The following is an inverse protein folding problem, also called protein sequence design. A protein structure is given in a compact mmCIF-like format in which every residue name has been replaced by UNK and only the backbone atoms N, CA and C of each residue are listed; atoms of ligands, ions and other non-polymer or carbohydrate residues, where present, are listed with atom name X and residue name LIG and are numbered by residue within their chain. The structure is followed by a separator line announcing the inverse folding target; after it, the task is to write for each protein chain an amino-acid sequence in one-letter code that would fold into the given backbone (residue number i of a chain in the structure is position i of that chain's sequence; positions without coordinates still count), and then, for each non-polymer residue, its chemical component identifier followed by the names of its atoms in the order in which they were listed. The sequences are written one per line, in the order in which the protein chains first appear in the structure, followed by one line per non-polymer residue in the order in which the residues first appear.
data_IF_937909595562
#
_entry.id   IF_937909595562
#
_cell.length_a   1.000
_cell.length_b   1.000
_cell.length_c   1.000
_cell.angle_alpha   90.00
_cell.angle_beta   90.00
_cell.angle_gamma   90.00
#
_symmetry.space_group_name_H-M   'P 1'
#
loop_
_entity.id
_entity.type
_entity.pdbx_description
1 polymer ?
#
# COMPACT_ATOMS: atom_id res chain seq x y z
N UNK A 1 -38.41 -58.75 19.65
CA UNK A 1 -38.68 -57.37 19.17
C UNK A 1 -37.60 -57.38 18.28
N UNK A 2 -38.15 -57.61 16.82
CA UNK A 2 -37.15 -57.23 15.50
C UNK A 2 -37.11 -55.83 15.15
N UNK A 3 -35.90 -55.17 15.87
CA UNK A 3 -35.60 -54.03 15.69
C UNK A 3 -35.42 -53.78 14.25
N UNK A 4 -36.27 -53.19 13.09
CA UNK A 4 -36.28 -53.07 12.28
C UNK A 4 -34.96 -52.26 11.36
N UNK A 5 -34.23 -52.94 10.80
CA UNK A 5 -32.98 -52.28 10.52
C UNK A 5 -32.72 -51.77 8.85
N UNK A 6 -34.31 -51.63 8.22
CA UNK A 6 -34.45 -50.52 7.42
C UNK A 6 -34.61 -48.94 8.49
N UNK A 7 -35.15 -48.77 9.20
CA UNK A 7 -34.93 -47.77 10.10
C UNK A 7 -33.79 -47.43 10.73
N UNK A 8 -32.39 -48.07 11.14
CA UNK A 8 -31.42 -47.81 11.68
C UNK A 8 -30.50 -47.18 10.39
N UNK A 9 -30.43 -48.02 9.05
CA UNK A 9 -29.88 -47.42 8.11
C UNK A 9 -30.11 -45.96 7.37
N UNK A 10 -31.69 -46.01 7.34
CA UNK A 10 -32.46 -44.37 6.95
C UNK A 10 -31.46 -43.16 8.17
N UNK A 11 -31.93 -43.40 9.29
CA UNK A 11 -31.25 -42.72 10.45
C UNK A 11 -29.74 -42.52 10.34
N UNK A 12 -28.75 -43.63 9.85
CA UNK A 12 -27.31 -43.45 9.42
C UNK A 12 -26.93 -42.39 8.21
N UNK A 13 -28.26 -42.76 7.17
CA UNK A 13 -28.20 -41.61 5.94
C UNK A 13 -28.70 -40.21 6.37
N UNK A 14 -29.39 -40.08 7.29
CA UNK A 14 -29.54 -38.60 7.62
C UNK A 14 -28.77 -38.34 8.43
N UNK A 15 -27.55 -38.56 9.28
CA UNK A 15 -26.31 -38.19 9.82
C UNK A 15 -25.43 -38.11 8.88
N UNK A 16 -25.27 -38.68 7.94
CA UNK A 16 -24.17 -38.77 6.99
C UNK A 16 -24.71 -36.54 6.01
N UNK A 17 -25.46 -36.67 5.44
CA UNK A 17 -26.20 -35.46 4.92
C UNK A 17 -26.44 -34.79 5.74
N UNK A 18 -26.00 -34.75 7.44
CA UNK A 18 -25.45 -33.24 8.13
C UNK A 18 -24.13 -33.56 8.26
N UNK A 19 -22.96 -34.15 7.88
CA UNK A 19 -21.95 -33.35 8.05
C UNK A 19 -21.91 -32.12 6.69
N UNK A 20 -22.34 -31.37 6.78
CA UNK A 20 -22.29 -30.19 6.64
C UNK A 20 -20.80 -29.75 5.84
N UNK A 21 -20.43 -29.35 5.45
CA UNK A 21 -18.99 -29.07 4.66
C UNK A 21 -19.04 -27.93 5.55
N UNK A 22 -17.89 -27.99 6.80
CA UNK A 22 -17.38 -26.79 7.42
C UNK A 22 -17.06 -26.32 6.13
N UNK A 23 -17.41 -25.20 5.03
CA UNK A 23 -16.45 -24.14 5.08
C UNK A 23 -15.80 -23.75 5.70
N UNK A 24 -14.08 -24.10 6.06
CA UNK A 24 -13.26 -22.93 6.60
C UNK A 24 -13.83 -21.79 6.79
N UNK A 25 -14.36 -20.93 8.04
CA UNK A 25 -14.17 -19.50 8.15
C UNK A 25 -13.63 -18.68 7.63
N UNK A 26 -13.78 -18.52 6.20
CA UNK A 26 -12.82 -17.40 5.41
C UNK A 26 -13.28 -16.20 6.73
N UNK A 27 -12.20 -16.15 7.10
CA UNK A 27 -11.79 -14.81 8.11
C UNK A 27 -12.27 -13.70 7.66
N UNK A 28 -13.48 -12.84 7.48
CA UNK A 28 -13.83 -12.07 7.44
C UNK A 28 -12.84 -10.64 8.06
N UNK A 29 -12.39 -10.28 7.21
CA UNK A 29 -11.50 -9.07 7.30
C UNK A 29 -12.39 -7.72 7.80
N UNK A 30 -12.14 -7.43 8.60
CA UNK A 30 -12.64 -5.50 9.30
C UNK A 30 -11.76 -4.96 8.18
N UNK A 31 -12.69 -3.66 7.79
CA UNK A 31 -12.38 -2.37 6.61
C UNK A 31 -12.79 -1.43 7.67
N UNK A 32 -11.79 -0.06 8.12
CA UNK A 32 -12.09 1.11 8.53
C UNK A 32 -11.84 1.95 7.42
N UNK A 33 -12.34 2.53 6.97
CA UNK A 33 -12.57 3.76 5.57
C UNK A 33 -12.82 5.00 6.57
N UNK A 34 -11.86 6.04 6.16
CA UNK A 34 -12.18 7.19 6.31
C UNK A 34 -11.84 7.92 5.09
N UNK A 35 -13.02 8.81 4.76
CA UNK A 35 -13.14 9.88 3.92
C UNK A 35 -13.10 11.35 4.44
N UNK A 36 -11.90 11.73 3.87
CA UNK A 36 -12.13 13.34 4.20
C UNK A 36 -12.35 14.19 3.01
N UNK A 37 -13.66 14.66 3.64
CA UNK A 37 -13.74 15.73 1.98
C UNK A 37 -13.45 17.00 2.16
N UNK A 38 -12.87 17.96 1.58
CA UNK A 38 -12.09 18.55 1.27
C UNK A 38 -12.93 20.27 1.80
N UNK A 39 -12.55 21.40 2.07
CA UNK A 39 -12.69 22.67 2.38
C UNK A 39 -13.19 23.94 1.81
N UNK A 40 -12.54 23.07 0.56
CA UNK A 40 -13.32 24.37 -0.86
C UNK A 40 -14.75 24.73 -0.90
N UNK A 41 -15.46 25.45 -0.90
CA UNK A 41 -16.97 25.58 -1.66
C UNK A 41 -17.36 24.73 -2.18
N UNK A 42 -18.69 24.15 -1.98
CA UNK A 42 -19.50 23.43 -2.60
C UNK A 42 -18.87 21.81 -2.92
N UNK A 43 -17.63 21.48 -1.88
CA UNK A 43 -16.88 20.33 -1.83
C UNK A 43 -17.71 18.77 -1.04
N UNK A 44 -18.74 19.45 -1.04
CA UNK A 44 -19.58 18.51 -0.48
C UNK A 44 -20.71 17.45 -1.91
N UNK A 45 -21.06 16.06 -1.54
CA UNK A 45 -21.93 15.81 -2.17
C UNK A 45 -23.06 14.87 -1.55
N UNK A 46 -24.46 14.39 -2.50
CA UNK A 46 -25.02 13.85 -2.28
C UNK A 46 -25.43 12.34 -3.12
N UNK A 47 -24.17 12.29 -3.50
CA UNK A 47 -24.45 10.83 -4.65
C UNK A 47 -23.80 9.89 -4.04
N UNK A 48 -24.13 8.76 -4.42
CA UNK A 48 -23.41 7.37 -3.95
C UNK A 48 -22.05 7.36 -3.98
N UNK A 49 -21.29 7.09 -3.44
CA UNK A 49 -19.70 6.53 -3.28
C UNK A 49 -19.37 5.47 -3.86
N UNK A 50 -18.96 4.70 -4.64
CA UNK A 50 -18.40 3.27 -4.87
C UNK A 50 -17.16 3.44 -4.43
N UNK A 51 -16.28 2.45 -3.49
CA UNK A 51 -15.05 2.50 -3.20
C UNK A 51 -14.52 1.07 -3.97
N UNK A 52 -13.59 1.18 -4.86
CA UNK A 52 -12.82 -0.36 -5.01
C UNK A 52 -11.55 -0.24 -4.63
N UNK A 53 -10.82 -0.86 -3.85
CA UNK A 53 -9.71 -1.40 -3.32
C UNK A 53 -8.85 -2.40 -3.94
N UNK A 54 -7.88 -2.88 -4.47
CA UNK A 54 -6.77 -3.58 -4.83
C UNK A 54 -5.30 -3.75 -4.05
N UNK A 55 -5.39 -4.89 -3.79
CA UNK A 55 -4.35 -5.64 -3.61
C UNK A 55 -2.31 -5.43 -4.25
N UNK A 56 -1.45 -5.77 -3.43
CA UNK A 56 -0.35 -5.84 -4.56
C UNK A 56 -0.18 -6.71 -5.86
N UNK A 57 -1.47 -8.02 -5.77
CA UNK A 57 -1.30 -8.88 -6.37
C UNK A 57 -2.56 -8.73 -7.47
N UNK A 58 -3.64 -7.63 -7.27
CA UNK A 58 -4.28 -7.51 -8.23
C UNK A 58 -5.78 -7.68 -8.15
N UNK A 59 -5.85 -8.41 -6.69
CA UNK A 59 -7.40 -8.61 -6.59
C UNK A 59 -8.12 -7.47 -5.98
N UNK A 60 -9.29 -7.64 -6.05
CA UNK A 60 -10.23 -6.30 -5.97
C UNK A 60 -11.16 -6.28 -5.60
N UNK A 61 -11.73 -5.74 -4.03
CA UNK A 61 -12.59 -5.66 -3.42
C UNK A 61 -13.53 -4.38 -3.62
N UNK A 62 -14.87 -4.64 -4.08
CA UNK A 62 -15.69 -3.83 -4.11
C UNK A 62 -16.80 -3.25 -3.88
N UNK A 63 -16.98 -2.31 -2.87
CA UNK A 63 -17.71 -1.63 -2.05
C UNK A 63 -19.03 -0.82 -3.04
N UNK A 64 -20.00 -0.89 -3.26
CA UNK A 64 -20.85 0.15 -4.20
C UNK A 64 -21.29 1.00 -3.56
N UNK A 65 -21.81 0.81 -2.21
CA UNK A 65 -22.27 2.22 -1.67
C UNK A 65 -21.85 2.07 0.03
N UNK A 66 -20.81 3.35 -0.06
CA UNK A 66 -19.93 3.43 1.39
C UNK A 66 -20.69 3.23 2.29
N UNK A 67 -21.88 4.69 2.48
CA UNK A 67 -23.20 4.49 2.99
C UNK A 67 -23.95 3.46 3.93
N UNK A 68 -24.66 2.55 2.74
CA UNK A 68 -24.81 1.93 3.13
C UNK A 68 -23.93 0.51 3.38
N UNK A 69 -23.28 0.45 3.05
CA UNK A 69 -21.94 -0.93 3.44
C UNK A 69 -21.81 -0.87 4.94
N UNK A 70 -21.74 0.29 5.75
CA UNK A 70 -20.65 0.31 7.34
C UNK A 70 -20.66 2.40 7.66
N UNK A 71 -21.66 2.86 7.17
CA UNK A 71 -21.76 4.50 7.69
C UNK A 71 -21.98 3.83 9.14
N UNK A 72 -20.79 4.81 10.18
CA UNK A 72 -20.84 4.88 11.65
C UNK A 72 -21.22 5.97 12.39
N UNK A 73 -21.48 7.01 11.47
CA UNK A 73 -22.01 8.40 11.96
C UNK A 73 -23.18 8.58 12.73
N UNK A 74 -24.09 7.57 12.36
CA UNK A 74 -25.10 7.40 12.99
C UNK A 74 -26.74 7.85 12.31
N UNK A 75 -27.71 7.63 12.16
CA UNK A 75 -29.12 7.39 11.81
C UNK A 75 -29.02 9.20 11.25
N UNK A 76 -29.29 9.12 10.09
CA UNK A 76 -29.84 10.82 9.52
C UNK A 76 -28.33 11.54 9.69
N UNK A 77 -27.68 11.18 9.57
CA UNK A 77 -26.56 12.05 9.53
C UNK A 77 -26.09 12.29 7.96
N UNK A 78 -26.13 13.00 7.00
CA UNK A 78 -25.12 13.81 5.98
C UNK A 78 -24.09 13.64 5.83
N UNK A 79 -23.27 12.54 5.19
CA UNK A 79 -22.60 12.16 4.20
C UNK A 79 -21.76 12.99 3.43
N UNK A 80 -20.48 12.85 3.87
CA UNK A 80 -19.77 13.66 2.71
C UNK A 80 -20.16 14.88 2.44
N UNK A 81 -20.00 15.45 3.40
CA UNK A 81 -20.24 17.04 4.02
C UNK A 81 -18.87 17.69 3.11
N UNK A 82 -19.01 19.21 3.06
CA UNK A 82 -17.61 19.98 3.08
C UNK A 82 -16.81 19.93 4.24
N UNK A 83 -15.73 19.71 4.26
CA UNK A 83 -14.74 19.56 5.48
C UNK A 83 -15.04 18.79 6.41
N UNK A 84 -15.59 17.50 6.41
CA UNK A 84 -16.29 16.51 7.11
C UNK A 84 -15.24 15.60 7.14
N UNK A 85 -14.98 14.52 8.01
CA UNK A 85 -14.33 13.42 8.36
C UNK A 85 -15.44 12.55 8.63
N UNK A 86 -15.74 11.38 6.96
CA UNK A 86 -16.54 10.27 7.47
C UNK A 86 -15.76 9.27 7.82
N UNK A 87 -16.47 8.63 8.79
CA UNK A 87 -15.84 6.95 8.91
C UNK A 87 -16.77 6.00 8.59
N UNK A 88 -16.59 4.77 7.62
CA UNK A 88 -17.11 3.70 7.32
C UNK A 88 -16.04 2.59 8.05
N UNK A 89 -17.12 1.50 8.27
CA UNK A 89 -16.37 0.33 8.91
C UNK A 89 -17.29 -0.74 8.64
N UNK A 90 -17.23 -1.79 7.99
CA UNK A 90 -17.87 -3.11 7.38
C UNK A 90 -16.36 -4.16 7.57
N UNK A 91 -17.37 -5.75 7.20
CA UNK A 91 -16.75 -6.77 6.62
C UNK A 91 -16.29 -6.66 5.50
N UNK A 92 -15.45 -7.50 4.94
CA UNK A 92 -15.39 -7.91 3.64
C UNK A 92 -14.08 -9.61 3.74
N UNK A 93 -14.01 -9.82 2.09
CA UNK A 93 -12.49 -10.56 1.72
C UNK A 93 -11.32 -9.99 2.19
N UNK A 94 -10.65 -11.09 3.15
CA UNK A 94 -9.30 -10.56 3.28
C UNK A 94 -8.50 -10.73 1.81
N UNK A 95 -7.20 -9.66 1.92
CA UNK A 95 -6.52 -9.31 1.41
C UNK A 95 -5.30 -10.52 1.28
N UNK A 96 -4.44 -10.72 0.47
CA UNK A 96 -3.25 -11.71 0.62
C UNK A 96 -2.40 -10.70 0.77
N UNK A 97 -1.84 -9.53 0.46
CA UNK A 97 -1.14 -8.29 0.31
C UNK A 97 -1.71 -7.08 1.10
N UNK A 98 -0.60 -6.41 0.67
CA UNK A 98 -0.61 -4.96 1.25
C UNK A 98 -1.57 -4.29 0.18
N UNK A 99 -2.97 -3.40 0.42
CA UNK A 99 -3.71 -2.28 -0.66
C UNK A 99 -3.03 -1.51 -0.79
N UNK A 100 -2.71 -1.36 -2.15
CA UNK A 100 -1.63 -0.38 -2.85
C UNK A 100 -2.19 0.48 -3.92
N UNK A 101 -3.24 -0.13 -4.29
CA UNK A 101 -4.37 0.53 -5.54
C UNK A 101 -5.75 1.42 -4.56
N UNK A 102 -6.57 2.10 -5.05
CA UNK A 102 -7.77 2.76 -4.69
C UNK A 102 -8.30 3.40 -6.45
N UNK A 103 -9.51 2.78 -6.25
CA UNK A 103 -10.37 3.79 -7.64
C UNK A 103 -12.15 3.97 -6.46
N UNK A 104 -11.90 5.16 -6.64
CA UNK A 104 -13.31 5.78 -5.95
C UNK A 104 -13.93 6.25 -7.37
N UNK A 105 -15.39 6.29 -7.01
CA UNK A 105 -16.50 6.57 -8.22
C UNK A 105 -17.60 7.15 -7.38
N UNK A 106 -17.60 7.99 -8.06
CA UNK A 106 -19.40 8.66 -7.64
C UNK A 106 -20.01 8.54 -8.88
N UNK A 107 -21.92 7.98 -8.12
CA UNK A 107 -22.88 7.94 -9.50
C UNK A 107 -23.31 9.31 -10.02
N UNK A 108 -22.63 10.24 -9.45
CA UNK A 108 -23.37 12.00 -9.83
C UNK A 108 -24.80 11.97 -9.93
N UNK A 109 -25.24 11.15 -8.72
CA UNK A 109 -26.37 11.67 -8.16
C UNK A 109 -26.82 12.61 -7.60
N UNK A 110 -27.93 13.32 -7.51
CA UNK A 110 -28.61 14.16 -6.31
C UNK A 110 -28.06 15.49 -7.23
N UNK A 111 -29.04 16.56 -6.03
CA UNK A 111 -28.63 17.95 -6.41
C UNK A 111 -27.29 18.28 -6.21
N UNK A 112 -26.89 17.73 -5.48
CA UNK A 112 -25.25 18.43 -5.46
C UNK A 112 -24.63 17.05 -5.38
N UNK A 113 -24.36 17.01 -7.11
CA UNK A 113 -23.22 15.83 -7.32
C UNK A 113 -21.84 15.76 -7.52
N UNK A 114 -21.07 17.25 -7.31
CA UNK A 114 -20.33 17.41 -7.40
C UNK A 114 -19.29 17.30 -6.43
N UNK A 115 -18.31 16.59 -6.24
CA UNK A 115 -17.70 16.04 -5.12
C UNK A 115 -16.20 16.40 -4.96
N UNK A 116 -15.57 17.20 -3.99
CA UNK A 116 -13.82 17.22 -4.29
C UNK A 116 -13.74 16.33 -2.78
N UNK A 117 -12.66 15.20 -2.68
CA UNK A 117 -12.28 14.07 -2.23
C UNK A 117 -11.05 15.06 -1.82
N UNK A 118 -10.54 15.27 -0.34
CA UNK A 118 -9.07 15.22 0.08
C UNK A 118 -8.18 13.62 -0.03
N UNK A 119 -8.39 13.39 1.11
CA UNK A 119 -8.05 12.03 1.25
C UNK A 119 -9.22 10.86 0.94
N UNK A 120 -8.14 9.29 1.16
CA UNK A 120 -9.14 8.49 1.77
C UNK A 120 -8.19 7.26 2.50
N UNK A 121 -8.14 7.09 3.73
CA UNK A 121 -7.41 6.30 4.36
C UNK A 121 -8.38 5.32 4.84
N UNK A 122 -7.58 3.91 4.45
CA UNK A 122 -8.08 2.36 4.86
C UNK A 122 -7.44 2.28 5.93
N UNK A 123 -7.60 1.45 6.57
CA UNK A 123 -7.33 -0.05 7.60
C UNK A 123 -7.68 -0.72 7.66
N UNK A 124 -7.48 -2.35 7.57
CA UNK A 124 -7.88 -3.16 7.36
C UNK A 124 -7.31 -4.02 8.65
N UNK A 125 -8.22 -5.03 9.45
CA UNK A 125 -8.02 -6.23 10.25
C UNK A 125 -8.28 -7.15 10.44
N UNK A 126 -7.51 -8.55 10.77
CA UNK A 126 -7.72 -9.51 10.33
C UNK A 126 -7.50 -10.25 11.52
N UNK A 127 -8.11 -11.75 12.09
CA UNK A 127 -7.59 -12.36 12.69
C UNK A 127 -6.12 -12.81 13.30
N UNK A 128 -5.15 -12.66 12.39
CA UNK A 128 -3.92 -13.25 11.96
C UNK A 128 -3.11 -12.49 11.31
N UNK A 129 -3.55 -11.08 11.24
CA UNK A 129 -2.66 -10.48 9.97
C UNK A 129 -2.66 -8.76 10.74
N UNK A 130 -1.61 -8.15 10.52
CA UNK A 130 -1.13 -7.41 10.86
C UNK A 130 -1.48 -6.05 10.67
N UNK A 131 -2.25 -5.39 11.46
CA UNK A 131 -2.73 -4.09 10.93
C UNK A 131 -2.22 -3.16 9.90
N UNK A 132 -2.80 -3.20 9.18
CA UNK A 132 -2.29 -2.32 7.70
C UNK A 132 -2.98 -0.93 7.93
N UNK A 133 -1.81 0.31 7.59
CA UNK A 133 -2.91 1.21 7.19
C UNK A 133 -2.69 2.11 5.98
N UNK A 134 -3.19 2.34 5.13
CA UNK A 134 -2.51 2.89 3.87
C UNK A 134 -3.37 4.16 3.70
N UNK A 135 -3.33 5.34 3.26
CA UNK A 135 -3.57 6.94 2.96
C UNK A 135 -3.49 6.94 1.57
N UNK A 136 -4.54 7.39 0.65
CA UNK A 136 -4.26 7.76 -0.70
C UNK A 136 -5.20 9.24 -0.42
N UNK A 137 -3.64 9.93 -1.04
CA UNK A 137 -4.23 10.92 -1.27
C UNK A 137 -4.57 11.26 -2.70
N UNK A 138 -6.20 12.05 -2.59
CA UNK A 138 -7.27 11.81 -4.33
C UNK A 138 -7.35 13.84 -4.35
N UNK A 139 -7.29 14.38 -3.62
CA UNK A 139 -7.56 15.92 -3.76
C UNK A 139 -7.75 16.64 -5.57
N UNK A 140 -8.41 15.53 -6.09
CA UNK A 140 -9.57 15.56 -6.96
C UNK A 140 -10.97 15.84 -6.91
N UNK A 141 -11.64 16.74 -7.84
CA UNK A 141 -13.04 16.71 -8.03
C UNK A 141 -13.60 15.66 -8.92
N UNK A 142 -14.07 15.23 -8.51
CA UNK A 142 -15.28 13.94 -8.86
C UNK A 142 -16.60 14.45 -9.41
N UNK A 143 -16.79 15.18 -10.14
CA UNK A 143 -17.73 15.79 -10.89
C UNK A 143 -17.87 15.80 -12.33
N UNK A 144 -18.62 15.96 -13.45
CA UNK A 144 -18.71 16.75 -14.45
C UNK A 144 -18.73 17.91 -15.05
N UNK A 145 -19.75 18.76 -13.94
CA UNK A 145 -19.49 20.17 -14.23
C UNK A 145 -17.99 21.11 -13.91
N UNK A 146 -17.07 20.03 -13.09
CA UNK A 146 -15.85 21.13 -12.67
C UNK A 146 -14.58 19.76 -13.61
N UNK A 147 -13.60 20.74 -13.77
CA UNK A 147 -12.55 20.25 -13.68
C UNK A 147 -11.39 18.85 -13.11
N UNK A 148 -11.62 17.81 -13.24
CA UNK A 148 -11.30 17.08 -14.73
C UNK A 148 -12.21 16.95 -15.35
N UNK A 149 -13.63 16.81 -15.07
CA UNK A 149 -15.17 16.10 -15.58
C UNK A 149 -14.91 14.82 -15.03
N UNK A 150 -14.85 14.39 -14.72
CA UNK A 150 -14.72 12.43 -14.21
C UNK A 150 -15.15 12.70 -12.87
N UNK A 151 -15.67 11.34 -13.13
CA UNK A 151 -16.79 11.35 -11.65
C UNK A 151 -15.84 9.68 -11.10
N UNK A 152 -14.66 9.68 -11.59
CA UNK A 152 -13.85 8.40 -11.16
C UNK A 152 -11.82 9.28 -10.84
N UNK A 153 -11.88 9.01 -9.91
CA UNK A 153 -10.54 9.03 -9.44
C UNK A 153 -10.01 7.63 -8.97
N UNK A 154 -8.88 7.40 -9.32
CA UNK A 154 -7.78 6.29 -9.59
C UNK A 154 -6.57 6.40 -8.99
N UNK A 155 -5.99 5.81 -7.78
CA UNK A 155 -4.66 6.10 -7.13
C UNK A 155 -3.97 4.85 -7.61
N UNK A 156 -3.16 4.63 -7.84
CA UNK A 156 -2.25 3.34 -8.00
C UNK A 156 -0.52 3.80 -7.54
N UNK A 157 -0.58 3.22 -6.26
CA UNK A 157 1.01 2.68 -5.74
C UNK A 157 1.03 1.67 -5.80
N UNK A 158 0.90 0.43 -6.76
CA UNK A 158 1.30 -0.79 -6.59
C UNK A 158 2.45 -0.67 -7.37
N UNK A 159 3.55 -1.34 -6.92
CA UNK A 159 5.16 -1.49 -7.78
C UNK A 159 4.57 -2.47 -8.94
N UNK A 160 5.36 -1.87 -9.85
CA UNK A 160 4.95 -2.63 -11.45
C UNK A 160 5.78 -3.92 -10.94
N UNK A 161 5.54 -5.11 -11.85
CA UNK A 161 6.18 -6.07 -11.89
C UNK A 161 7.29 -6.32 -11.93
N UNK A 162 8.11 -5.25 -12.81
CA UNK A 162 9.82 -4.78 -12.19
C UNK A 162 9.91 -4.66 -11.19
N UNK A 163 9.65 -4.41 -9.98
CA UNK A 163 9.61 -3.96 -8.63
C UNK A 163 8.66 -4.78 -7.58
N UNK A 164 8.52 -5.89 -8.44
CA UNK A 164 7.75 -6.94 -7.39
C UNK A 164 8.64 -7.23 -6.11
N UNK A 165 9.76 -7.65 -6.59
CA UNK A 165 10.72 -7.81 -5.85
C UNK A 165 11.39 -7.08 -4.10
N UNK A 166 10.35 -5.99 -4.47
CA UNK A 166 10.56 -4.88 -2.88
C UNK A 166 9.70 -5.15 -1.79
N UNK A 167 8.70 -5.62 -2.59
CA UNK A 167 7.63 -6.21 -1.64
C UNK A 167 8.36 -7.72 -1.21
N UNK A 168 8.24 -8.36 -1.81
CA UNK A 168 8.54 -9.94 -1.77
C UNK A 168 10.12 -10.27 -0.52
N UNK A 169 10.44 -8.85 0.08
CA UNK A 169 11.79 -9.17 0.69
C UNK A 169 12.87 -9.26 -0.13
N UNK A 170 12.79 -9.73 -1.15
CA UNK A 170 14.59 -10.12 -2.35
C UNK A 170 14.99 -8.17 -2.16
N UNK A 171 16.12 -8.79 -2.08
CA UNK A 171 16.35 -6.72 -2.27
C UNK A 171 18.10 -7.68 -3.86
N UNK A 172 17.81 -7.37 -4.51
CA UNK A 172 19.35 -7.60 -6.00
C UNK A 172 20.24 -6.14 -5.60
N UNK A 173 21.20 -6.81 -5.11
CA UNK A 173 22.62 -5.54 -4.54
C UNK A 173 22.81 -5.58 -6.54
N UNK A 174 23.16 -4.09 -6.77
CA UNK A 174 23.28 -4.04 -7.91
C UNK A 174 24.63 -4.75 -8.65
N UNK A 175 23.66 -5.45 -10.23
CA UNK A 175 25.02 -6.54 -10.65
C UNK A 175 25.74 -5.51 -11.29
N UNK A 176 26.88 -5.55 -10.86
CA UNK A 176 27.76 -4.58 -11.42
C UNK A 176 28.62 -5.19 -12.93
N UNK A 177 28.83 -4.26 -13.89
CA UNK A 177 29.10 -5.05 -15.19
C UNK A 177 30.54 -6.16 -15.32
N UNK A 178 31.16 -5.85 -13.95
CA UNK A 178 32.42 -6.16 -14.37
C UNK A 178 32.08 -7.57 -13.20
N UNK A 179 30.87 -8.07 -13.00
CA UNK A 179 30.50 -9.32 -12.36
C UNK A 179 29.30 -10.27 -13.05
N UNK A 180 29.45 -9.65 -14.57
CA UNK A 180 29.34 -10.73 -15.32
C UNK A 180 30.46 -11.07 -16.39
N UNK A 181 30.92 -12.09 -16.75
CA UNK A 181 32.49 -12.29 -16.85
C UNK A 181 31.54 -13.62 -18.44
N UNK A 182 32.50 -13.60 -19.08
CA UNK A 182 31.81 -13.98 -20.53
C UNK A 182 33.14 -15.02 -20.66
N UNK A 183 33.15 -16.50 -20.83
CA UNK A 183 34.49 -17.36 -20.73
C UNK A 183 33.72 -17.64 -22.48
N UNK A 184 35.07 -17.97 -22.73
CA UNK A 184 36.26 -18.62 -23.63
C UNK A 184 34.93 -19.33 -24.85
N UNK A 185 34.02 -19.94 -23.98
CA UNK A 185 33.12 -21.20 -24.94
C UNK A 185 31.75 -20.18 -25.26
N UNK A 186 31.53 -19.06 -24.55
CA UNK A 186 30.69 -18.11 -24.64
C UNK A 186 29.29 -18.35 -23.93
N UNK A 187 29.46 -19.24 -22.90
CA UNK A 187 28.74 -18.79 -21.68
C UNK A 187 29.24 -18.10 -20.75
N UNK A 188 28.10 -17.39 -20.07
CA UNK A 188 28.28 -16.38 -19.42
C UNK A 188 28.08 -16.84 -18.05
N UNK A 189 29.36 -16.11 -16.80
CA UNK A 189 29.22 -16.57 -15.77
C UNK A 189 29.36 -15.20 -14.80
N UNK A 190 28.07 -15.34 -13.72
CA UNK A 190 28.29 -14.80 -13.03
C UNK A 190 29.10 -14.95 -12.00
N UNK A 191 29.69 -13.48 -11.41
CA UNK A 191 30.45 -13.33 -10.02
C UNK A 191 30.24 -12.81 -8.64
N UNK A 192 30.27 -13.49 -7.79
CA UNK A 192 29.88 -12.79 -6.37
C UNK A 192 28.09 -12.76 -6.36
N UNK A 193 27.58 -13.99 -6.71
CA UNK A 193 26.15 -14.22 -6.44
C UNK A 193 26.02 -14.50 -4.95
N UNK A 194 27.02 -15.27 -4.10
CA UNK A 194 27.19 -15.82 -2.99
C UNK A 194 26.98 -14.65 -1.56
N UNK A 195 25.77 -13.96 -1.53
CA UNK A 195 25.33 -13.08 -0.69
C UNK A 195 23.85 -12.25 -0.67
N UNK A 196 22.96 -12.87 -1.26
CA UNK A 196 21.36 -13.01 -0.99
C UNK A 196 21.27 -13.75 0.59
N UNK A 197 21.39 -12.85 1.56
CA UNK A 197 20.39 -13.22 2.68
C UNK A 197 19.03 -12.60 2.93
N UNK A 198 17.93 -13.60 2.84
CA UNK A 198 16.66 -13.08 3.08
C UNK A 198 16.79 -12.34 4.76
N UNK A 199 16.39 -11.11 4.73
CA UNK A 199 16.73 -10.46 6.32
C UNK A 199 15.14 -9.81 6.37
N UNK A 200 14.95 -9.13 7.22
CA UNK A 200 13.96 -8.30 8.04
C UNK A 200 13.86 -6.53 7.47
N UNK A 201 12.93 -6.33 6.56
CA UNK A 201 13.61 -4.58 6.13
C UNK A 201 12.68 -4.12 6.97
N UNK A 202 12.96 -3.05 7.33
CA UNK A 202 12.22 -1.53 8.45
C UNK A 202 12.15 -0.36 7.14
N UNK A 203 11.44 -0.13 6.75
CA UNK A 203 11.02 0.61 5.80
C UNK A 203 10.89 2.08 6.41
N UNK A 204 11.74 3.26 6.39
CA UNK A 204 11.19 4.55 7.06
C UNK A 204 11.34 5.31 6.20
N UNK A 205 10.46 6.29 6.42
CA UNK A 205 9.94 7.83 5.58
C UNK A 205 11.06 8.55 6.33
N UNK A 206 12.11 9.21 5.24
CA UNK A 206 12.64 10.03 5.68
C UNK A 206 12.22 11.81 5.10
N UNK A 207 11.95 12.40 5.53
CA UNK A 207 11.68 13.58 5.49
C UNK A 207 13.03 14.81 5.49
N UNK A 208 13.43 15.22 3.95
CA UNK A 208 14.55 16.20 4.24
C UNK A 208 13.63 17.06 3.07
N UNK A 209 14.15 18.45 3.89
CA UNK A 209 14.36 19.99 3.76
C UNK A 209 14.83 20.36 2.74
N UNK A 210 15.44 20.47 1.59
CA UNK A 210 15.97 21.11 0.74
C UNK A 210 15.61 22.63 0.68
N UNK A 211 16.36 23.89 1.04
CA UNK A 211 16.40 25.07 1.12
C UNK A 211 16.82 25.16 -0.06
N UNK A 212 16.11 25.38 -1.52
CA UNK A 212 16.18 25.96 -2.80
C UNK A 212 16.63 27.37 -2.54
N UNK A 213 17.78 27.98 -2.55
CA UNK A 213 17.64 29.49 -2.87
C UNK A 213 17.27 30.08 -4.72
N UNK A 214 16.33 30.74 -4.31
CA UNK A 214 16.04 30.82 -6.21
C UNK A 214 16.68 32.26 -6.35
N UNK A 215 17.91 32.49 -6.69
CA UNK A 215 17.90 34.05 -6.80
C UNK A 215 17.56 34.43 -8.11
N UNK A 216 16.24 35.32 -8.50
CA UNK A 216 15.78 36.58 -10.01
C UNK A 216 16.58 37.32 -9.89
N UNK A 217 16.85 37.70 -11.61
CA UNK A 217 18.23 38.47 -11.48
C UNK A 217 17.39 39.90 -11.39
N UNK A 218 18.42 40.67 -12.09
CA UNK A 218 18.65 42.06 -11.18
C UNK A 218 18.15 42.69 -12.39
N UNK A 219 17.01 43.40 -12.23
CA UNK A 219 16.29 45.13 -12.91
C UNK A 219 15.34 46.09 -12.37
N UNK A 220 16.03 46.76 -12.33
CA UNK A 220 15.24 48.07 -11.01
C UNK A 220 15.36 48.13 -9.58
N UNK A 221 15.82 49.39 -9.01
CA UNK A 221 15.79 49.66 -8.02
C UNK A 221 15.19 50.06 -6.68
N UNK A 222 14.10 48.31 -6.27
CA UNK A 222 13.31 48.35 -5.15
C UNK A 222 13.92 47.43 -4.02
N UNK A 223 13.79 47.47 -3.05
CA UNK A 223 13.93 46.56 -2.04
C UNK A 223 14.14 45.06 -1.87
N UNK A 224 14.92 44.60 -1.62
CA UNK A 224 15.16 42.94 -1.70
C UNK A 224 14.53 42.03 -0.54
N UNK A 225 13.38 40.94 -1.24
CA UNK A 225 12.39 40.46 -0.25
C UNK A 225 13.08 39.07 -0.66
N UNK A 226 13.79 38.51 0.28
CA UNK A 226 14.15 36.91 0.27
C UNK A 226 13.14 36.54 0.00
N UNK A 227 12.59 35.67 -0.92
CA UNK A 227 11.60 34.99 -0.43
C UNK A 227 12.36 33.23 -0.38
N UNK A 228 12.36 32.51 0.36
CA UNK A 228 12.62 31.03 1.01
C UNK A 228 10.92 30.49 0.61
N UNK A 229 11.58 29.45 -0.77
CA UNK A 229 10.26 28.22 -0.87
C UNK A 229 10.71 26.98 -0.44
N UNK A 230 10.33 26.56 1.00
CA UNK A 230 10.58 25.51 0.99
C UNK A 230 9.83 24.26 0.67
N UNK A 231 10.79 23.05 0.13
CA UNK A 231 10.37 22.16 -0.65
C UNK A 231 10.91 20.70 -0.11
N UNK A 232 9.72 19.99 0.48
CA UNK A 232 10.01 18.64 1.04
C UNK A 232 9.71 17.97 0.40
N UNK A 233 10.88 16.95 0.45
CA UNK A 233 11.17 16.15 -0.38
C UNK A 233 11.28 14.64 0.39
N UNK A 234 10.43 13.97 0.61
CA UNK A 234 10.18 12.44 1.03
C UNK A 234 10.69 11.54 0.38
N UNK A 235 11.83 10.92 1.33
CA UNK A 235 12.62 9.87 0.64
C UNK A 235 12.22 8.60 1.41
N UNK A 236 11.71 7.77 0.70
CA UNK A 236 11.67 6.11 1.22
C UNK A 236 12.95 5.38 1.27
N UNK A 237 13.45 5.00 2.89
CA UNK A 237 14.36 4.44 2.70
C UNK A 237 14.59 3.00 3.45
N UNK A 238 15.24 1.99 2.59
CA UNK A 238 14.94 0.88 3.12
C UNK A 238 16.39 0.75 3.27
N UNK A 239 16.20 0.65 4.70
CA UNK A 239 17.71 0.58 5.63
C UNK A 239 17.84 -1.21 6.28
N UNK A 240 18.48 -1.78 5.59
CA UNK A 240 18.68 -3.24 6.19
C UNK A 240 19.09 -3.20 7.34
N UNK A 241 18.59 -3.49 8.87
CA UNK A 241 18.94 -3.00 10.04
C UNK A 241 19.71 -4.20 10.77
N UNK A 242 19.88 -5.69 10.41
CA UNK A 242 20.75 -6.61 10.43
C UNK A 242 21.58 -7.27 9.28
N UNK A 243 21.64 -6.76 8.60
CA UNK A 243 22.46 -6.96 7.12
C UNK A 243 23.90 -7.28 7.65
N UNK A 244 24.41 -7.74 8.82
CA UNK A 244 26.30 -7.68 8.78
C UNK A 244 26.79 -8.47 8.04
N UNK A 245 27.42 -8.59 7.11
CA UNK A 245 28.30 -9.62 6.07
C UNK A 245 30.10 -9.66 6.94
N UNK A 246 30.44 -11.22 7.03
CA UNK A 246 31.67 -11.15 7.44
C UNK A 246 32.35 -11.94 6.11
N UNK A 247 31.97 -12.02 5.23
CA UNK A 247 32.52 -12.41 3.70
C UNK A 247 33.41 -11.07 3.04
N UNK A 248 34.87 -10.96 3.30
CA UNK A 248 35.75 -10.12 2.25
C UNK A 248 36.10 -10.76 1.11
N UNK A 249 36.51 -10.13 0.31
CA UNK A 249 37.42 -10.63 -0.76
C UNK A 249 39.19 -9.77 -0.54
N UNK A 250 39.72 -10.53 0.68
CA UNK A 250 40.92 -10.45 0.67
C UNK A 250 42.41 -10.60 0.10
N UNK A 251 43.54 -10.34 -0.35
CA UNK A 251 44.29 -10.39 -1.18
C UNK A 251 45.61 -10.88 0.04
N UNK A 252 46.57 -11.68 0.53
CA UNK A 252 47.38 -12.10 1.32
C UNK A 252 48.11 -10.62 2.10
N UNK A 253 47.86 -9.33 1.58
CA UNK A 253 49.00 -7.98 2.04
C UNK A 253 47.88 -7.14 2.73
N UNK A 254 46.37 -7.53 2.87
CA UNK A 254 45.32 -6.51 3.43
C UNK A 254 44.54 -6.95 3.97
N UNK A 255 44.52 -7.33 5.26
CA UNK A 255 43.00 -7.51 6.53
C UNK A 255 42.59 -6.52 6.97
N UNK A 256 41.24 -6.36 6.63
CA UNK A 256 40.33 -4.87 6.64
C UNK A 256 40.36 -5.19 8.27
N UNK A 257 40.22 -3.54 9.40
CA UNK A 257 40.38 -4.09 10.79
C UNK A 257 39.13 -4.79 11.70
N UNK A 258 38.04 -4.09 10.89
CA UNK A 258 36.04 -5.55 10.77
C UNK A 258 36.53 -6.75 11.00
N UNK A 259 37.60 -7.23 9.98
CA UNK A 259 37.92 -8.89 10.36
C UNK A 259 38.76 -9.18 11.17
N UNK A 260 39.70 -8.08 12.23
CA UNK A 260 40.66 -8.86 13.18
C UNK A 260 39.50 -8.06 14.17
N UNK A 261 38.54 -7.88 14.27
CA UNK A 261 37.58 -7.37 15.45
C UNK A 261 36.09 -8.10 15.52
N UNK A 262 36.00 -8.85 14.29
CA UNK A 262 34.87 -9.91 14.41
C UNK A 262 33.39 -9.36 14.39
N UNK A 263 33.60 -8.21 13.90
CA UNK A 263 31.91 -7.68 14.32
C UNK A 263 31.40 -7.32 12.82
N UNK A 264 31.77 -7.85 11.58
CA UNK A 264 31.04 -7.66 10.19
C UNK A 264 31.11 -6.38 10.18
N UNK A 265 30.40 -6.12 8.75
CA UNK A 265 29.91 -4.68 8.29
C UNK A 265 28.51 -4.81 7.28
N UNK A 266 28.16 -3.44 7.52
CA UNK A 266 27.00 -3.10 6.57
C UNK A 266 27.13 -2.71 5.30
N UNK A 267 25.57 -1.91 4.59
CA UNK A 267 25.91 -1.96 3.54
C UNK A 267 26.75 -0.93 3.36
N UNK A 268 27.62 0.25 4.03
CA UNK A 268 28.57 1.01 3.55
C UNK A 268 29.66 1.06 3.00
N UNK A 269 29.93 -0.50 2.84
CA UNK A 269 31.48 -0.30 2.77
C UNK A 269 31.49 -1.74 1.70
N UNK A 270 30.25 -2.05 0.84
CA UNK A 270 30.53 -3.03 -0.55
C UNK A 270 29.85 -2.08 -1.10
#
# INVERSE_FOLDING_TARGET
MKINHICLSLFILLSIFTIGICRSDDADCVYTVYVRTGSILKAGTDSNITLTLYDAYGYGFRIKNLEAWGGLMGPGYNYFERGNLDIFSGRGPCFNGPVCALNLTSDGTGKHHGWYCNYVEVTITGAHQQCAQTLFTVEQWLATDTKPYELTAIRNSCLSDDKKWMIDGIIYRDLKRENILIWEDGHIMLTGFDLCFDTDVSPKLENRTNIKVVFRGKYSCFSDRRQQREERITRFIVEMSTAFSRSCVETHEHLAPELISGNGHGNGVD
#
